data_IF_032706934978
#
_entry.id   IF_032706934978
#
_cell.length_a   1.000
_cell.length_b   1.000
_cell.length_c   1.000
_cell.angle_alpha   90.00
_cell.angle_beta   90.00
_cell.angle_gamma   90.00
#
_symmetry.space_group_name_H-M   'P 1'
#
loop_
_entity.id
_entity.type
_entity.pdbx_description
1 polymer ?
#
# COMPACT_ATOMS: atom_id res chain seq x y z
N UNK A 1 0.46 -7.75 -21.12
CA UNK A 1 -0.65 -8.27 -21.14
C UNK A 1 -1.91 -7.34 -20.14
N UNK A 2 -1.32 -6.88 -18.59
CA UNK A 2 -1.78 -5.24 -18.02
C UNK A 2 -2.66 -4.68 -18.74
N UNK A 3 -2.26 -3.89 -19.96
CA UNK A 3 -2.81 -3.20 -21.33
C UNK A 3 -4.67 -3.50 -21.36
N UNK A 4 -4.49 -4.79 -21.40
CA UNK A 4 -6.20 -5.73 -22.24
C UNK A 4 -6.63 -5.49 -21.16
N UNK A 5 -6.00 -5.27 -19.75
CA UNK A 5 -7.44 -5.25 -18.69
C UNK A 5 -8.30 -3.87 -18.80
N UNK A 6 -7.57 -3.20 -19.46
CA UNK A 6 -8.17 -1.62 -19.57
C UNK A 6 -9.07 -1.59 -18.47
N UNK A 7 -8.23 -1.43 -17.05
CA UNK A 7 -9.18 -1.09 -15.77
C UNK A 7 -9.91 0.25 -15.74
N UNK A 8 -9.25 1.12 -16.01
CA UNK A 8 -8.94 3.07 -16.31
C UNK A 8 -10.41 2.88 -16.70
N UNK A 9 -11.33 2.43 -17.68
CA UNK A 9 -12.38 2.45 -18.69
C UNK A 9 -13.62 1.94 -17.74
N UNK A 10 -13.33 1.13 -16.52
CA UNK A 10 -14.03 0.77 -15.80
C UNK A 10 -14.90 1.45 -14.84
N UNK A 11 -15.29 2.46 -14.90
CA UNK A 11 -16.05 3.60 -14.53
C UNK A 11 -16.51 2.81 -13.19
N UNK A 12 -17.12 2.58 -13.18
CA UNK A 12 -18.12 1.67 -12.03
C UNK A 12 -17.68 0.78 -10.94
N UNK A 13 -16.25 0.43 -11.53
CA UNK A 13 -15.36 -0.50 -9.91
C UNK A 13 -15.03 -0.37 -9.08
N UNK A 14 -15.39 -0.22 -8.02
CA UNK A 14 -15.40 -0.29 -6.48
C UNK A 14 -14.48 -0.97 -6.07
N UNK A 15 -14.21 -2.19 -6.63
CA UNK A 15 -13.25 -2.94 -5.76
C UNK A 15 -12.23 -3.91 -6.51
N UNK A 16 -10.98 -4.01 -6.15
CA UNK A 16 -10.00 -4.81 -7.18
C UNK A 16 -9.19 -5.55 -6.36
N UNK A 17 -9.07 -6.74 -6.91
CA UNK A 17 -8.71 -8.19 -5.72
C UNK A 17 -7.16 -8.36 -7.20
N UNK A 18 -5.95 -7.98 -7.28
CA UNK A 18 -4.81 -8.86 -7.79
C UNK A 18 -4.48 -9.53 -6.88
N UNK A 19 -3.87 -11.18 -7.67
CA UNK A 19 -3.53 -11.96 -7.00
C UNK A 19 -2.18 -12.38 -8.06
N UNK A 20 -0.99 -11.99 -7.81
CA UNK A 20 -0.20 -13.00 -8.43
C UNK A 20 -0.06 -14.72 -7.91
N UNK A 21 0.10 -15.46 -9.39
CA UNK A 21 0.52 -17.05 -8.72
C UNK A 21 2.21 -16.81 -8.13
N UNK A 22 1.96 -17.22 -6.52
CA UNK A 22 3.40 -17.44 -6.11
C UNK A 22 3.73 -19.14 -6.28
N UNK A 23 4.51 -19.11 -6.84
CA UNK A 23 5.40 -20.58 -7.17
C UNK A 23 5.34 -20.80 -5.80
N UNK A 24 3.88 -22.32 -6.26
CA UNK A 24 4.64 -23.29 -4.16
C UNK A 24 5.99 -23.95 -4.33
N UNK A 25 6.85 -23.34 -3.47
CA UNK A 25 7.70 -23.80 -3.18
C UNK A 25 8.55 -23.84 -2.44
N UNK A 26 9.50 -24.10 -1.19
CA UNK A 26 10.51 -23.78 -0.87
C UNK A 26 11.99 -22.73 -1.06
N UNK A 27 11.51 -23.27 -2.73
CA UNK A 27 12.29 -21.33 -3.37
C UNK A 27 12.08 -20.64 -3.53
N UNK A 28 12.43 -19.52 -2.91
CA UNK A 28 11.69 -18.32 -2.85
C UNK A 28 12.03 -18.03 -4.46
N UNK A 29 10.93 -17.99 -5.17
CA UNK A 29 10.86 -17.61 -6.56
C UNK A 29 11.36 -16.16 -6.85
N UNK A 30 12.71 -15.70 -7.00
CA UNK A 30 13.00 -14.54 -6.92
C UNK A 30 12.49 -13.33 -7.56
N UNK A 31 13.10 -12.19 -7.23
CA UNK A 31 12.09 -11.05 -7.79
C UNK A 31 11.90 -11.05 -9.14
N UNK A 32 10.84 -10.70 -9.43
CA UNK A 32 10.35 -10.78 -10.39
C UNK A 32 9.82 -9.26 -11.34
N UNK A 33 10.91 -8.75 -11.67
CA UNK A 33 10.39 -7.81 -11.77
C UNK A 33 9.36 -6.97 -12.48
N UNK A 34 9.27 -7.80 -13.92
CA UNK A 34 8.02 -7.62 -14.86
C UNK A 34 7.10 -7.44 -14.01
N UNK A 35 6.41 -8.21 -12.67
CA UNK A 35 5.45 -8.20 -12.22
C UNK A 35 4.75 -6.76 -11.85
N UNK A 36 5.82 -5.90 -11.70
CA UNK A 36 6.09 -4.39 -11.41
C UNK A 36 5.42 -3.77 -12.48
N UNK A 37 5.74 -3.82 -13.40
CA UNK A 37 5.40 -3.52 -14.87
C UNK A 37 4.15 -3.79 -15.16
N UNK A 38 3.75 -4.95 -14.54
CA UNK A 38 2.03 -5.21 -14.79
C UNK A 38 1.30 -4.44 -13.86
N UNK A 39 1.99 -4.63 -13.08
CA UNK A 39 1.43 -3.88 -11.52
C UNK A 39 0.74 -2.55 -11.53
N UNK A 40 2.21 -1.90 -12.22
CA UNK A 40 1.99 -0.08 -12.88
C UNK A 40 0.74 -0.10 -14.19
N UNK A 41 1.08 -0.62 -15.48
CA UNK A 41 0.43 -0.84 -16.55
C UNK A 41 -1.62 -1.17 -16.12
N UNK A 42 -1.30 -1.62 -14.94
CA UNK A 42 -2.91 -2.05 -14.99
C UNK A 42 -3.76 -0.64 -14.49
N UNK A 43 -3.30 -0.07 -13.73
CA UNK A 43 -4.08 1.65 -13.37
C UNK A 43 -5.07 1.39 -13.27
N UNK A 44 -5.69 1.46 -12.05
CA UNK A 44 -7.09 1.40 -11.88
C UNK A 44 -7.90 2.70 -11.84
N UNK A 45 -9.25 2.79 -11.80
CA UNK A 45 -9.72 3.68 -12.31
C UNK A 45 -10.07 4.80 -10.47
N UNK A 46 -10.38 6.42 -10.47
CA UNK A 46 -9.77 6.50 -9.87
C UNK A 46 -10.84 6.59 -8.47
N UNK A 47 -11.91 6.06 -8.77
CA UNK A 47 -12.99 5.88 -8.18
C UNK A 47 -12.96 4.92 -7.09
N UNK A 48 -11.84 3.62 -7.52
CA UNK A 48 -12.21 2.59 -6.69
C UNK A 48 -11.86 3.00 -4.61
N UNK A 49 -12.41 1.99 -4.37
CA UNK A 49 -12.93 1.94 -2.94
C UNK A 49 -11.87 0.75 -2.28
N UNK A 50 -11.64 -0.38 -2.25
CA UNK A 50 -11.22 -1.38 -1.76
C UNK A 50 -10.02 -1.74 -3.21
N UNK A 51 -8.96 -2.07 -2.99
CA UNK A 51 -7.96 -2.56 -3.12
C UNK A 51 -7.05 -3.48 -2.29
N UNK A 52 -7.00 -4.97 -3.12
CA UNK A 52 -6.05 -5.74 -2.35
C UNK A 52 -5.20 -6.27 -3.50
N UNK A 53 -4.16 -6.36 -2.92
CA UNK A 53 -3.03 -7.08 -3.89
C UNK A 53 -2.53 -8.03 -3.24
N UNK A 54 -2.12 -8.97 -4.16
CA UNK A 54 -1.50 -10.45 -2.88
C UNK A 54 -0.61 -11.32 -3.92
N UNK A 55 0.93 -11.55 -3.68
CA UNK A 55 1.59 -12.43 -3.58
C UNK A 55 2.38 -11.58 -5.09
N UNK A 56 2.48 -10.35 -5.03
CA UNK A 56 3.47 -9.61 -6.17
C UNK A 56 4.81 -9.62 -5.80
N UNK A 57 5.51 -10.56 -6.88
CA UNK A 57 7.22 -10.79 -6.79
C UNK A 57 7.43 -9.22 -7.17
N UNK A 58 7.09 -8.97 -7.45
CA UNK A 58 8.12 -7.48 -8.16
C UNK A 58 8.96 -6.63 -6.59
N UNK A 59 9.68 -5.73 -7.11
CA UNK A 59 9.91 -5.31 -6.19
C UNK A 59 9.89 -3.91 -5.51
N UNK A 60 9.05 -3.38 -7.17
CA UNK A 60 8.20 -1.49 -6.59
C UNK A 60 6.83 -1.60 -6.23
N UNK A 61 6.02 -0.64 -5.32
CA UNK A 61 5.15 -0.19 -5.11
C UNK A 61 4.55 0.25 -6.73
N UNK A 62 3.16 0.12 -6.68
CA UNK A 62 3.08 1.18 -8.12
C UNK A 62 2.46 2.30 -7.97
N UNK A 63 2.89 3.75 -9.27
CA UNK A 63 3.16 4.97 -8.37
C UNK A 63 1.64 5.54 -8.63
N UNK A 64 0.73 5.11 -9.21
CA UNK A 64 -0.69 5.12 -9.23
C UNK A 64 -1.44 5.32 -7.71
N UNK A 65 -0.86 4.42 -6.53
CA UNK A 65 -1.50 4.33 -5.45
C UNK A 65 -1.64 5.27 -4.80
N UNK A 66 -1.02 6.26 -4.62
CA UNK A 66 -0.71 7.70 -3.87
C UNK A 66 -2.16 8.65 -4.59
N UNK A 67 -2.17 8.43 -6.16
CA UNK A 67 -3.51 8.96 -6.12
C UNK A 67 -5.14 8.32 -6.78
N UNK A 68 -4.92 7.49 -5.52
CA UNK A 68 -6.61 6.61 -5.38
C UNK A 68 -6.97 7.23 -3.87
N UNK A 69 -7.59 8.34 -3.92
CA UNK A 69 -8.15 9.39 -2.87
C UNK A 69 -9.41 8.73 -2.11
N UNK A 70 -9.59 8.40 -3.36
CA UNK A 70 -11.36 7.29 -3.21
C UNK A 70 -11.05 5.97 -2.24
N UNK A 71 -9.48 5.40 -1.88
CA UNK A 71 -9.76 4.29 -1.10
C UNK A 71 -9.57 4.55 0.00
N UNK A 72 -10.75 3.19 0.63
CA UNK A 72 -11.24 3.33 2.25
C UNK A 72 -10.49 1.98 2.91
N UNK A 73 -10.03 0.91 1.90
CA UNK A 73 -9.54 0.09 2.02
C UNK A 73 -8.42 -0.82 0.94
N UNK A 74 -6.96 -0.91 1.95
CA UNK A 74 -6.07 -1.17 1.55
C UNK A 74 -5.85 -2.61 2.42
N UNK A 75 -5.51 -3.06 1.51
CA UNK A 75 -4.63 -4.59 1.80
C UNK A 75 -3.49 -5.22 1.16
N UNK A 76 -2.33 -5.04 1.41
CA UNK A 76 -1.26 -5.66 1.18
C UNK A 76 -0.96 -6.83 1.22
N UNK A 77 -0.91 -8.33 1.01
CA UNK A 77 -0.19 -9.67 1.10
C UNK A 77 0.75 -9.90 0.45
N UNK A 78 1.97 -10.72 1.03
CA UNK A 78 2.78 -11.15 0.27
C UNK A 78 3.52 -10.30 -0.99
N UNK A 79 3.63 -8.86 -0.56
CA UNK A 79 4.44 -8.22 -1.15
C UNK A 79 5.83 -7.85 -1.13
N UNK A 80 6.42 -9.20 -1.21
CA UNK A 80 7.93 -9.36 0.38
C UNK A 80 9.06 -8.79 -0.37
N UNK A 81 8.59 -8.37 -1.91
CA UNK A 81 10.15 -7.56 -2.39
C UNK A 81 10.11 -6.09 -2.24
N UNK A 82 9.01 -5.39 -1.75
CA UNK A 82 9.10 -4.35 -1.95
C UNK A 82 9.67 -3.37 -1.06
N UNK A 83 10.61 -2.29 -0.98
CA UNK A 83 11.68 -2.14 -0.74
C UNK A 83 10.95 -0.77 0.64
N UNK A 84 10.23 -0.44 0.16
CA UNK A 84 9.48 0.67 0.79
C UNK A 84 7.81 0.49 0.39
N UNK A 85 6.86 1.15 1.06
CA UNK A 85 5.44 1.36 1.29
C UNK A 85 5.34 2.48 0.63
N UNK A 86 4.23 1.91 -0.21
CA UNK A 86 3.60 3.18 -1.09
C UNK A 86 3.02 4.80 0.07
N UNK A 87 2.80 5.81 -0.54
CA UNK A 87 2.73 6.52 0.38
C UNK A 87 0.96 6.85 0.54
N UNK A 88 0.60 5.81 1.84
CA UNK A 88 -0.66 5.92 1.99
C UNK A 88 -1.19 7.06 2.81
N UNK A 89 0.20 7.43 3.84
CA UNK A 89 -0.37 8.52 5.10
C UNK A 89 -1.93 9.68 4.13
N UNK A 90 -1.58 10.57 3.02
CA UNK A 90 -2.20 11.16 2.27
C UNK A 90 -3.75 10.39 1.51
N UNK A 91 -3.89 9.66 1.97
CA UNK A 91 -5.60 9.00 1.63
C UNK A 91 -6.27 9.46 2.47
N UNK A 92 -7.51 10.71 2.53
CA UNK A 92 -7.98 11.08 2.88
C UNK A 92 -9.21 10.28 3.52
N UNK A 93 -9.30 9.26 2.52
CA UNK A 93 -10.84 7.93 3.17
C UNK A 93 -10.28 6.95 3.67
N UNK A 94 -8.78 6.48 3.89
CA UNK A 94 -8.74 5.50 4.27
C UNK A 94 -8.76 5.01 5.36
N UNK A 95 -9.79 3.49 5.62
CA UNK A 95 -9.88 3.32 6.83
C UNK A 95 -9.67 2.03 7.43
N UNK A 96 -9.34 1.43 6.46
CA UNK A 96 -8.85 -0.16 6.61
C UNK A 96 -7.48 -0.37 6.07
N UNK A 97 -6.78 -0.59 6.85
CA UNK A 97 -5.07 -1.04 6.21
C UNK A 97 -4.67 -2.39 6.47
N UNK A 98 -4.25 -3.32 5.54
CA UNK A 98 -3.43 -3.86 6.30
C UNK A 98 -2.12 -4.42 5.80
N UNK A 99 -0.92 -5.09 6.25
CA UNK A 99 0.35 -4.66 5.44
C UNK A 99 0.87 -6.51 6.24
N UNK A 100 0.37 -7.25 5.28
CA UNK A 100 0.79 -8.80 5.83
C UNK A 100 2.13 -9.37 4.21
N UNK A 101 3.39 -9.41 4.89
CA UNK A 101 4.13 -10.62 4.21
C UNK A 101 5.12 -9.31 3.08
N UNK A 102 5.45 -8.19 3.61
CA UNK A 102 6.10 -7.59 3.30
C UNK A 102 7.62 -7.20 3.77
N UNK A 103 8.32 -8.04 3.64
CA UNK A 103 9.46 -8.90 4.04
C UNK A 103 10.55 -8.21 4.28
N UNK A 104 10.63 -7.60 2.68
CA UNK A 104 11.87 -6.66 2.78
C UNK A 104 11.37 -4.79 3.26
N UNK A 105 10.93 -4.94 3.83
CA UNK A 105 10.26 -3.00 4.38
C UNK A 105 10.94 -3.55 5.39
N UNK A 106 12.43 -2.67 5.79
CA UNK A 106 12.75 -2.63 7.12
C UNK A 106 12.20 -1.55 7.87
N UNK A 107 12.22 -0.64 7.63
CA UNK A 107 11.88 0.59 8.52
C UNK A 107 10.52 1.07 7.58
N UNK A 108 10.03 1.88 8.04
CA UNK A 108 8.55 2.68 7.50
C UNK A 108 8.86 4.16 7.59
N UNK A 109 9.28 5.25 6.85
CA UNK A 109 9.65 6.21 6.90
C UNK A 109 8.91 7.55 6.30
N UNK A 110 9.02 8.76 6.48
CA UNK A 110 7.74 10.29 6.04
C UNK A 110 7.57 9.93 4.89
N UNK A 111 7.92 8.88 3.98
CA UNK A 111 7.15 8.68 2.15
C UNK A 111 5.98 8.06 2.60
N UNK A 112 5.81 7.20 4.00
CA UNK A 112 4.90 6.62 3.75
C UNK A 112 3.61 7.45 4.52
N UNK A 113 3.82 8.32 5.26
CA UNK A 113 3.12 9.25 5.65
C UNK A 113 2.86 10.11 4.88
N UNK A 114 3.12 10.59 3.96
CA UNK A 114 4.03 11.64 2.81
C UNK A 114 3.80 13.21 3.22
N UNK A 115 4.24 13.16 4.35
CA UNK A 115 4.79 14.81 4.99
C UNK A 115 5.57 15.72 4.44
N UNK A 116 5.16 16.27 3.59
CA UNK A 116 5.98 17.43 2.63
C UNK A 116 6.36 18.56 3.18
N UNK A 117 7.94 18.71 3.03
CA UNK A 117 8.65 20.08 3.46
C UNK A 117 8.58 21.21 3.01
N UNK A 118 7.07 21.24 2.25
CA UNK A 118 7.03 22.45 1.23
C UNK A 118 5.44 22.65 1.51
N UNK A 119 4.88 21.97 2.43
CA UNK A 119 3.19 22.40 2.83
C UNK A 119 3.24 23.43 3.99
N UNK A 120 3.05 24.56 4.13
CA UNK A 120 2.45 25.77 4.73
C UNK A 120 1.43 25.52 5.52
N UNK A 121 1.03 24.20 5.45
CA UNK A 121 -0.39 23.52 5.66
C UNK A 121 -0.08 23.17 7.41
N UNK A 122 -0.53 23.64 8.50
CA UNK A 122 -0.38 23.18 10.06
C UNK A 122 -0.73 22.15 9.82
N UNK A 123 -1.12 21.18 9.40
CA UNK A 123 -1.51 19.78 9.32
C UNK A 123 -1.10 18.69 8.53
N UNK A 124 0.22 18.26 9.49
CA UNK A 124 0.95 17.12 9.20
C UNK A 124 0.11 15.62 9.57
N UNK A 125 -1.17 15.85 9.90
CA UNK A 125 -1.78 14.62 10.14
C UNK A 125 -1.68 13.71 8.96
N UNK A 126 -1.68 12.72 9.42
CA UNK A 126 -1.56 11.74 8.33
C UNK A 126 -2.95 10.54 9.03
N UNK A 127 -3.54 10.00 7.86
CA UNK A 127 -4.57 8.68 8.13
C UNK A 127 -5.86 9.49 9.01
N UNK A 128 -6.52 10.18 8.78
CA UNK A 128 -7.64 11.19 8.76
C UNK A 128 -8.38 10.10 9.72
N UNK A 129 -8.81 9.06 8.83
CA UNK A 129 -10.18 8.24 9.58
C UNK A 129 -9.76 7.14 9.01
N UNK A 130 -8.38 6.36 9.53
CA UNK A 130 -7.73 5.04 9.21
C UNK A 130 -8.04 5.09 11.27
N UNK A 131 -9.21 3.23 11.02
CA UNK A 131 -9.30 3.06 12.11
C UNK A 131 -9.38 1.28 13.01
N UNK A 132 -8.51 1.09 11.99
CA UNK A 132 -7.92 -0.57 11.34
C UNK A 132 -6.71 -0.57 10.59
N UNK A 133 -5.77 -0.37 12.06
CA UNK A 133 -4.54 -1.40 11.15
C UNK A 133 -4.01 -2.23 11.45
N UNK A 134 -3.42 -3.13 10.77
CA UNK A 134 -3.00 -5.05 11.15
C UNK A 134 -1.55 -4.39 9.90
N UNK A 135 -0.12 -5.07 11.13
CA UNK A 135 0.68 -5.27 10.32
C UNK A 135 1.31 -6.24 10.87
N UNK A 136 1.30 -7.69 9.97
CA UNK A 136 2.00 -8.83 10.27
C UNK A 136 3.04 -9.21 9.32
N UNK A 137 3.64 -10.50 9.71
CA UNK A 137 4.65 -11.19 9.18
C UNK A 137 5.71 -10.53 7.94
N UNK A 138 6.42 -9.15 9.17
CA UNK A 138 7.07 -8.50 8.09
C UNK A 138 8.60 -8.49 8.87
N UNK A 139 9.17 -9.43 8.09
CA UNK A 139 11.01 -10.42 8.79
C UNK A 139 11.66 -9.20 9.17
N UNK A 140 11.68 -8.55 8.24
CA UNK A 140 12.97 -7.59 8.68
C UNK A 140 12.19 -5.71 9.37
N UNK A 141 11.48 -5.64 9.62
CA UNK A 141 10.69 -4.41 10.25
C UNK A 141 11.19 -4.19 11.59
N UNK A 142 11.71 -3.24 11.66
CA UNK A 142 12.52 -2.37 12.58
C UNK A 142 11.72 -1.16 13.61
N UNK A 143 10.39 -1.18 13.07
CA UNK A 143 9.79 0.02 13.21
C UNK A 143 9.59 1.30 12.26
N UNK A 144 8.76 2.18 12.81
CA UNK A 144 8.38 3.36 12.15
C UNK A 144 9.98 3.83 12.24
N UNK A 145 10.70 4.89 11.47
CA UNK A 145 11.33 5.46 11.53
C UNK A 145 10.89 6.88 10.77
N UNK A 146 10.01 7.78 11.68
CA UNK A 146 9.36 8.75 11.10
C UNK A 146 8.95 9.41 12.25
N UNK A 147 9.18 10.49 12.91
CA UNK A 147 8.75 11.31 14.43
C UNK A 147 8.08 12.33 13.36
N UNK A 148 6.34 12.10 14.12
CA UNK A 148 5.53 12.98 13.23
C UNK A 148 5.77 14.44 13.94
N UNK A 149 5.12 15.63 13.62
CA UNK A 149 4.86 16.49 14.34
C UNK A 149 3.48 16.88 14.05
N UNK A 150 2.47 16.29 13.67
CA UNK A 150 1.33 15.91 13.45
C UNK A 150 1.24 14.55 13.92
N UNK A 151 -0.55 14.48 14.04
CA UNK A 151 -1.47 13.30 14.29
C UNK A 151 -1.58 12.23 13.37
N UNK A 152 -0.92 11.19 13.38
CA UNK A 152 -0.27 9.78 12.32
C UNK A 152 -1.73 9.02 12.16
N UNK A 153 -2.44 8.83 13.61
CA UNK A 153 -3.75 8.20 13.58
C UNK A 153 -4.35 8.35 14.05
N UNK A 154 -4.98 9.47 13.85
CA UNK A 154 -6.36 10.39 15.27
C UNK A 154 -7.14 9.33 15.64
N UNK A 155 -7.88 8.84 14.80
CA UNK A 155 -8.92 7.38 14.42
C UNK A 155 -8.53 6.31 14.70
N UNK A 156 -7.62 5.47 15.17
CA UNK A 156 -7.57 4.17 15.34
C UNK A 156 -8.28 3.76 16.13
N UNK A 157 -8.83 2.93 15.87
CA UNK A 157 -9.34 1.93 17.00
C UNK A 157 -9.11 0.66 17.28
N UNK A 158 -8.03 -0.17 16.34
CA UNK A 158 -7.73 -1.17 16.72
C UNK A 158 -6.50 -1.30 15.80
N UNK A 159 -5.31 -1.89 16.35
CA UNK A 159 -4.07 -1.97 16.20
C UNK A 159 -3.45 -3.52 16.28
N UNK A 160 -3.65 -4.34 14.94
CA UNK A 160 -2.55 -5.49 15.63
C UNK A 160 -1.24 -5.65 14.93
N UNK A 161 -0.48 -6.15 15.67
CA UNK A 161 1.14 -6.65 15.58
C UNK A 161 0.95 -7.64 15.30
N UNK A 162 2.08 -8.50 14.84
CA UNK A 162 2.26 -10.39 14.62
C UNK A 162 3.15 -10.53 13.83
#
# INVERSE_FOLDING_TARGET
>A
EALLANLKDKVYLQKLLLRWESERGDNEGGIRSSDSQVLEGLCPPRNLKELTIRDNLGDQPPSWMKEQHQLSVVELYGCSYWKCLPPLGQLPLLKRLVLSGAKAVKKVGKEFFCVSEHSSRRSEDAFPHLNYLSISNMDQWEGWDYRPVGRVFPSLQVLDLH
#
